data_IF_125450042689
#
_entry.id   IF_125450042689
#
_cell.length_a   1.000
_cell.length_b   1.000
_cell.length_c   1.000
_cell.angle_alpha   90.00
_cell.angle_beta   90.00
_cell.angle_gamma   90.00
#
_symmetry.space_group_name_H-M   'P 1'
#
loop_
_entity.id
_entity.type
_entity.pdbx_description
1 polymer ?
#
# COMPACT_ATOMS: atom_id res chain seq x y z
N UNK A 1 30.62 -32.25 78.08
CA UNK A 1 31.01 -33.78 78.76
C UNK A 1 31.93 -33.86 77.15
N UNK A 2 33.30 -34.19 77.47
CA UNK A 2 34.72 -34.89 76.39
C UNK A 2 34.64 -33.94 75.13
N UNK A 3 35.49 -33.00 75.22
CA UNK A 3 36.89 -33.06 74.92
C UNK A 3 37.74 -33.42 73.76
N UNK A 4 38.17 -32.45 73.15
CA UNK A 4 39.35 -32.49 72.43
C UNK A 4 39.88 -33.37 71.12
N UNK A 5 40.36 -32.54 70.45
CA UNK A 5 41.71 -32.46 70.32
C UNK A 5 42.30 -32.03 68.96
N UNK A 6 43.11 -30.80 68.35
CA UNK A 6 43.54 -29.91 67.16
C UNK A 6 44.88 -31.07 66.93
N UNK A 7 44.63 -30.45 65.59
CA UNK A 7 46.12 -31.39 65.32
C UNK A 7 46.36 -30.64 63.73
N UNK A 8 47.43 -29.93 64.13
CA UNK A 8 48.69 -28.93 63.23
C UNK A 8 48.81 -29.54 62.03
N UNK A 9 48.82 -29.28 61.10
CA UNK A 9 49.96 -29.54 59.69
C UNK A 9 49.51 -29.03 58.60
N UNK A 10 50.97 -28.12 59.12
CA UNK A 10 51.96 -26.88 57.98
C UNK A 10 52.54 -28.13 57.11
N UNK A 11 51.91 -27.85 55.63
CA UNK A 11 52.50 -28.36 54.17
C UNK A 11 52.46 -27.21 53.28
N UNK A 12 54.01 -26.52 52.88
CA UNK A 12 54.00 -26.06 51.35
C UNK A 12 53.00 -25.28 50.48
N UNK A 13 53.85 -23.62 50.16
CA UNK A 13 53.79 -23.07 48.85
C UNK A 13 53.94 -23.85 48.10
N UNK A 14 52.69 -24.08 46.81
CA UNK A 14 53.23 -24.50 45.85
C UNK A 14 52.45 -22.97 44.90
N UNK A 15 53.36 -22.50 44.24
CA UNK A 15 53.49 -21.21 43.50
C UNK A 15 52.83 -22.00 41.93
N UNK A 16 51.57 -22.03 41.98
CA UNK A 16 51.03 -22.13 40.61
C UNK A 16 51.16 -21.17 39.61
N UNK A 17 51.58 -21.07 38.81
CA UNK A 17 51.62 -19.57 37.17
C UNK A 17 50.24 -20.22 36.73
N UNK A 18 49.18 -19.41 37.11
CA UNK A 18 47.87 -19.75 36.28
C UNK A 18 47.94 -18.73 34.86
N UNK A 19 48.61 -19.29 33.73
CA UNK A 19 48.42 -18.91 32.05
C UNK A 19 47.62 -18.15 31.85
N UNK A 20 46.84 -17.19 32.12
CA UNK A 20 45.64 -17.01 31.98
C UNK A 20 45.98 -16.95 30.08
N UNK A 21 45.70 -17.73 29.25
CA UNK A 21 45.10 -17.60 28.15
C UNK A 21 44.01 -16.69 27.50
N UNK A 22 44.72 -15.73 26.98
CA UNK A 22 43.15 -14.85 26.46
C UNK A 22 43.25 -15.36 24.99
N UNK A 23 41.73 -15.86 25.14
CA UNK A 23 41.48 -16.47 23.42
C UNK A 23 40.83 -15.22 22.99
N UNK A 24 41.51 -14.76 22.54
CA UNK A 24 40.99 -13.48 21.32
C UNK A 24 40.33 -14.33 20.55
N UNK A 25 39.20 -14.21 20.79
CA UNK A 25 37.95 -14.87 19.55
C UNK A 25 38.00 -13.52 18.52
N UNK A 26 38.11 -13.71 17.22
CA UNK A 26 37.97 -12.88 15.93
C UNK A 26 36.66 -12.70 15.99
N UNK A 27 36.01 -11.44 16.36
CA UNK A 27 35.24 -10.72 16.32
C UNK A 27 34.91 -10.95 14.85
N UNK A 28 34.15 -11.79 14.48
CA UNK A 28 33.44 -12.21 13.30
C UNK A 28 32.24 -10.84 13.13
N UNK A 29 33.42 -9.65 12.12
CA UNK A 29 32.35 -8.76 11.92
C UNK A 29 31.26 -9.35 10.68
N UNK A 30 30.08 -9.67 11.43
CA UNK A 30 28.89 -10.03 10.64
C UNK A 30 29.13 -9.09 9.35
N UNK A 31 29.40 -9.19 8.45
CA UNK A 31 29.23 -8.40 7.13
C UNK A 31 27.69 -8.35 6.92
N UNK A 32 27.14 -7.00 7.61
CA UNK A 32 25.72 -6.40 6.89
C UNK A 32 25.80 -6.57 5.39
N UNK A 33 25.27 -7.48 5.07
CA UNK A 33 24.75 -7.65 3.46
C UNK A 33 24.31 -6.67 3.08
N UNK A 34 24.65 -5.51 2.44
CA UNK A 34 24.33 -4.49 2.37
C UNK A 34 22.89 -5.11 0.88
N UNK A 35 22.07 -5.25 1.22
CA UNK A 35 21.06 -5.62 0.52
C UNK A 35 21.27 -4.63 -0.91
N UNK A 36 21.38 -5.30 -1.99
CA UNK A 36 21.57 -4.22 -3.12
C UNK A 36 20.72 -3.30 -2.99
N UNK A 37 20.81 -2.03 -3.17
CA UNK A 37 19.68 -1.01 -3.84
C UNK A 37 19.13 -1.06 -4.85
N UNK A 38 17.49 -1.74 -4.72
CA UNK A 38 16.76 -1.65 -5.42
C UNK A 38 15.97 -3.49 -5.79
N UNK A 39 16.37 -4.30 -5.38
CA UNK A 39 16.09 -5.67 -5.47
C UNK A 39 14.70 -6.20 -4.09
N UNK A 40 13.77 -6.19 -4.69
CA UNK A 40 13.10 -6.82 -3.25
C UNK A 40 12.63 -7.98 -3.49
N UNK A 41 12.25 -8.66 -2.51
CA UNK A 41 12.17 -10.50 -2.44
C UNK A 41 11.12 -11.13 -3.57
N UNK A 42 10.50 -10.64 -4.62
CA UNK A 42 9.87 -10.75 -5.44
C UNK A 42 10.77 -10.37 -6.73
N UNK A 43 12.44 -10.01 -6.69
CA UNK A 43 12.37 -9.37 -7.76
C UNK A 43 12.63 -8.26 -8.50
N UNK A 44 11.41 -7.56 -8.09
CA UNK A 44 10.96 -6.08 -8.76
C UNK A 44 12.22 -5.29 -8.27
N UNK A 45 12.22 -4.29 -9.54
CA UNK A 45 12.79 -3.15 -9.08
C UNK A 45 12.59 -2.19 -9.60
N UNK A 46 12.96 -0.88 -8.54
CA UNK A 46 12.56 0.73 -8.37
C UNK A 46 12.25 0.93 -10.12
N UNK A 47 11.10 1.55 -10.28
CA UNK A 47 10.54 2.56 -11.67
C UNK A 47 11.13 3.56 -11.40
N UNK A 48 12.05 3.92 -11.99
CA UNK A 48 13.29 5.70 -11.98
C UNK A 48 12.20 6.69 -12.46
N UNK A 49 11.85 7.50 -12.03
CA UNK A 49 11.31 8.71 -12.82
C UNK A 49 9.57 8.41 -12.29
N UNK A 50 9.50 7.73 -11.52
CA UNK A 50 8.24 7.56 -11.46
C UNK A 50 7.55 8.47 -10.43
N UNK A 51 6.41 9.29 -11.27
CA UNK A 51 5.24 9.99 -10.44
C UNK A 51 4.74 9.69 -9.22
N UNK A 52 4.81 8.10 -9.15
CA UNK A 52 3.85 7.39 -7.72
C UNK A 52 4.98 7.73 -6.74
N UNK A 53 4.13 7.35 -5.32
CA UNK A 53 5.06 7.80 -4.15
C UNK A 53 5.94 6.22 -4.19
N UNK A 54 5.53 5.09 -4.69
CA UNK A 54 6.36 3.77 -4.82
C UNK A 54 5.92 3.26 -6.72
N UNK A 55 6.72 3.08 -7.31
CA UNK A 55 6.17 1.63 -8.03
C UNK A 55 7.64 1.15 -8.24
N UNK A 56 7.75 -0.38 -8.66
CA UNK A 56 8.00 -1.28 -8.82
C UNK A 56 8.01 -2.32 -10.14
N UNK A 57 8.66 -2.84 -10.69
CA UNK A 57 8.44 -3.74 -12.08
C UNK A 57 9.84 -4.97 -12.13
N UNK A 58 9.15 -5.91 -12.45
CA UNK A 58 9.74 -6.82 -13.08
C UNK A 58 10.65 -6.36 -14.08
N UNK A 59 12.35 -5.60 -14.22
CA UNK A 59 12.56 -5.97 -15.49
C UNK A 59 12.91 -6.90 -16.22
N UNK A 60 12.90 -8.16 -16.36
CA UNK A 60 12.77 -8.99 -16.77
C UNK A 60 11.30 -9.23 -18.52
N UNK A 61 10.38 -8.76 -17.63
CA UNK A 61 9.01 -8.55 -18.33
C UNK A 61 8.95 -7.66 -19.70
N UNK A 62 8.55 -8.13 -21.03
CA UNK A 62 8.31 -7.33 -22.18
C UNK A 62 6.44 -7.22 -21.60
N UNK A 63 6.28 -5.72 -21.33
CA UNK A 63 5.32 -5.14 -20.89
C UNK A 63 4.61 -5.09 -22.16
N UNK A 64 4.92 -5.00 -23.67
CA UNK A 64 4.56 -4.37 -24.60
C UNK A 64 3.35 -5.87 -25.39
N UNK A 65 3.81 -6.95 -24.54
CA UNK A 65 2.60 -8.39 -24.98
C UNK A 65 1.71 -8.15 -24.78
N UNK A 66 1.47 -7.25 -23.35
CA UNK A 66 -0.30 -6.89 -22.58
C UNK A 66 -1.15 -6.13 -23.47
N UNK A 67 -2.28 -7.03 -24.16
CA UNK A 67 -3.07 -5.95 -24.59
C UNK A 67 -4.60 -5.42 -24.16
N UNK A 68 -4.69 -6.64 -23.59
CA UNK A 68 -5.82 -6.46 -23.00
C UNK A 68 -5.63 -6.37 -21.10
N UNK A 69 -6.35 -6.07 -20.42
CA UNK A 69 -6.24 -5.81 -18.89
C UNK A 69 -7.56 -6.87 -17.99
N UNK A 70 -7.03 -7.29 -17.32
CA UNK A 70 -8.29 -7.64 -16.32
C UNK A 70 -8.36 -6.90 -14.85
N UNK A 71 -9.38 -6.26 -14.26
CA UNK A 71 -9.41 -5.34 -13.28
C UNK A 71 -10.30 -6.41 -12.27
N UNK A 72 -9.38 -6.88 -11.09
CA UNK A 72 -10.25 -7.88 -9.98
C UNK A 72 -10.93 -6.58 -9.29
N UNK A 73 -11.80 -7.17 -8.47
CA UNK A 73 -12.34 -6.27 -7.18
C UNK A 73 -11.85 -5.56 -6.74
N UNK A 74 -11.59 -4.15 -6.57
CA UNK A 74 -11.05 -3.69 -5.37
C UNK A 74 -11.01 -3.70 -3.88
N UNK A 75 -9.94 -4.14 -3.22
CA UNK A 75 -10.05 -4.48 -1.95
C UNK A 75 -10.16 -2.83 -1.29
N UNK A 76 -11.55 -2.65 -0.23
CA UNK A 76 -11.10 -0.76 0.00
C UNK A 76 -11.54 -0.90 1.51
N UNK A 77 -10.56 -0.36 1.94
CA UNK A 77 -10.32 -0.58 3.82
C UNK A 77 -10.41 1.11 4.14
N UNK A 78 -11.01 1.77 4.95
CA UNK A 78 -10.62 2.93 5.98
C UNK A 78 -9.90 2.85 6.65
N UNK A 79 -9.20 4.23 7.01
CA UNK A 79 -8.10 4.09 7.77
C UNK A 79 -8.49 3.81 9.14
N UNK A 80 -7.83 3.56 10.06
CA UNK A 80 -8.23 3.38 11.56
C UNK A 80 -8.87 4.49 12.39
N UNK A 81 -9.94 3.85 13.29
CA UNK A 81 -10.66 4.35 13.41
C UNK A 81 -11.47 5.51 13.03
N UNK A 82 -11.82 5.56 11.62
CA UNK A 82 -12.71 6.41 10.80
C UNK A 82 -13.63 6.51 11.37
N UNK A 83 -14.49 5.27 11.62
CA UNK A 83 -15.88 5.25 11.81
C UNK A 83 -16.15 5.98 13.07
N UNK A 84 -15.37 5.75 14.27
CA UNK A 84 -15.35 6.28 15.43
C UNK A 84 -15.09 7.69 15.45
N UNK A 85 -14.22 8.49 14.52
CA UNK A 85 -13.92 9.59 14.60
C UNK A 85 -15.06 10.63 13.56
N UNK A 86 -15.39 9.98 12.88
CA UNK A 86 -16.95 10.52 11.87
C UNK A 86 -18.50 10.44 13.04
N UNK A 87 -18.09 9.83 13.87
CA UNK A 87 -19.76 9.90 15.02
C UNK A 87 -19.47 10.97 15.93
N UNK A 88 -18.50 11.13 16.28
CA UNK A 88 -17.71 12.27 17.67
C UNK A 88 -18.89 13.70 16.91
N UNK A 89 -18.59 13.90 15.61
CA UNK A 89 -19.28 15.28 15.44
C UNK A 89 -21.00 14.95 14.63
N UNK A 90 -21.54 13.74 14.63
CA UNK A 90 -22.83 13.54 14.43
C UNK A 90 -23.95 13.43 14.79
N UNK A 91 -24.98 13.87 14.30
CA UNK A 91 -26.25 13.43 15.62
C UNK A 91 -26.82 11.64 15.13
N UNK A 92 -26.10 11.40 13.93
CA UNK A 92 -26.76 9.88 13.58
C UNK A 92 -25.22 9.33 12.80
N UNK A 93 -25.12 8.16 14.04
CA UNK A 93 -24.12 7.45 14.18
C UNK A 93 -24.03 6.49 12.47
N UNK A 94 -22.56 6.56 12.05
CA UNK A 94 -22.74 5.91 10.74
C UNK A 94 -22.80 4.19 11.23
N UNK A 95 -23.54 3.42 10.38
CA UNK A 95 -23.23 1.77 10.60
C UNK A 95 -22.43 1.22 9.90
N UNK A 96 -21.99 -0.17 9.92
CA UNK A 96 -21.66 -0.93 9.07
C UNK A 96 -22.02 -1.18 7.93
N UNK A 97 -23.34 -1.23 7.83
CA UNK A 97 -24.00 -1.09 6.26
C UNK A 97 -23.99 0.31 6.21
N UNK A 98 -23.49 1.60 6.61
CA UNK A 98 -23.39 2.42 5.80
C UNK A 98 -21.65 2.66 5.04
N UNK A 99 -21.27 1.69 5.97
CA UNK A 99 -19.35 1.62 5.79
C UNK A 99 -19.52 0.57 4.59
N UNK A 100 -20.52 -0.15 4.63
CA UNK A 100 -20.33 -1.41 3.24
C UNK A 100 -20.74 -0.85 2.06
N UNK A 101 -21.75 0.05 2.41
CA UNK A 101 -21.94 0.88 1.25
C UNK A 101 -21.19 1.47 0.72
N UNK A 102 -20.27 2.67 1.27
CA UNK A 102 -19.38 3.39 0.62
C UNK A 102 -18.16 2.24 0.02
N UNK A 103 -17.98 1.25 0.82
CA UNK A 103 -16.92 0.71 0.17
C UNK A 103 -17.26 0.08 -1.49
N UNK A 104 -18.70 -0.36 -1.53
CA UNK A 104 -19.08 -1.00 -2.70
C UNK A 104 -18.93 0.35 -4.05
N UNK A 105 -19.39 1.55 -3.32
CA UNK A 105 -19.59 2.75 -3.88
C UNK A 105 -18.46 3.19 -4.63
N UNK A 106 -17.07 3.27 -3.80
CA UNK A 106 -15.71 2.99 -4.07
C UNK A 106 -15.40 2.10 -5.11
N UNK A 107 -15.35 1.31 -4.76
CA UNK A 107 -15.00 -0.20 -5.73
C UNK A 107 -15.36 0.19 -6.78
N UNK A 108 -17.26 0.30 -6.96
CA UNK A 108 -17.66 0.46 -8.63
C UNK A 108 -17.04 1.51 -8.98
N UNK A 109 -16.82 2.59 -8.29
CA UNK A 109 -16.19 4.08 -9.27
C UNK A 109 -14.89 3.81 -9.64
N UNK A 110 -14.16 2.92 -8.57
CA UNK A 110 -12.75 2.89 -9.21
C UNK A 110 -12.65 1.79 -10.49
N UNK A 111 -13.24 0.53 -10.63
CA UNK A 111 -13.60 -0.37 -11.66
C UNK A 111 -14.15 0.60 -13.20
N UNK A 112 -15.09 1.69 -12.95
CA UNK A 112 -15.54 2.21 -13.90
C UNK A 112 -14.26 3.10 -14.19
N UNK A 113 -14.09 3.83 -13.77
CA UNK A 113 -13.36 5.29 -14.11
C UNK A 113 -12.00 4.45 -14.74
N UNK A 114 -11.10 3.36 -13.73
CA UNK A 114 -10.46 2.82 -15.04
C UNK A 114 -10.61 1.46 -16.05
N UNK A 115 -11.47 1.40 -16.01
CA UNK A 115 -12.33 0.46 -17.66
C UNK A 115 -12.35 1.53 -18.49
N UNK A 116 -12.90 2.95 -18.28
CA UNK A 116 -13.19 3.89 -18.87
C UNK A 116 -11.65 4.84 -19.32
N UNK A 117 -11.11 4.75 -19.06
CA UNK A 117 -9.96 5.08 -19.25
C UNK A 117 -8.68 4.51 -20.08
N UNK A 118 -8.86 2.93 -19.71
CA UNK A 118 -7.94 1.86 -20.36
C UNK A 118 -8.69 1.76 -21.94
N UNK A 119 -10.08 1.81 -21.79
CA UNK A 119 -10.68 1.60 -23.24
C UNK A 119 -10.36 2.96 -24.08
N UNK A 120 -10.64 3.68 -23.77
CA UNK A 120 -10.42 5.39 -24.27
C UNK A 120 -8.28 5.44 -24.83
N UNK A 121 -8.02 4.75 -23.77
CA UNK A 121 -6.48 4.47 -24.77
C UNK A 121 -5.91 3.20 -25.53
N UNK A 122 -7.24 2.33 -25.99
CA UNK A 122 -6.82 1.39 -26.68
C UNK A 122 -6.81 -0.40 -26.40
N UNK A 123 -7.01 -0.30 -24.73
CA UNK A 123 -6.72 -1.29 -23.89
C UNK A 123 -8.37 -1.73 -23.87
N UNK A 124 -8.51 -3.29 -24.36
CA UNK A 124 -9.95 -4.08 -24.06
C UNK A 124 -9.68 -4.47 -22.40
N UNK A 125 -10.75 -4.10 -22.01
CA UNK A 125 -11.15 -4.70 -20.52
C UNK A 125 -11.72 -5.90 -20.54
N UNK A 126 -11.28 -7.07 -20.17
CA UNK A 126 -11.74 -8.33 -20.00
C UNK A 126 -11.82 -9.23 -18.46
N UNK A 127 -12.73 -10.29 -18.47
CA UNK A 127 -12.89 -10.92 -17.40
C UNK A 127 -12.44 -12.15 -17.63
N UNK A 128 -11.29 -12.57 -18.45
CA UNK A 128 -11.34 -14.15 -18.68
C UNK A 128 -9.13 -14.47 -18.81
N UNK A 129 -8.58 -15.13 -18.54
CA UNK A 129 -7.12 -15.16 -18.68
C UNK A 129 -6.77 -14.93 -20.32
N UNK A 130 -5.64 -15.11 -20.26
CA UNK A 130 -4.86 -14.71 -21.32
C UNK A 130 -3.36 -14.61 -21.62
N UNK A 131 -2.59 -14.97 -22.61
CA UNK A 131 -1.32 -14.52 -23.00
C UNK A 131 -1.13 -13.64 -22.97
N UNK A 132 -1.92 -12.23 -23.56
CA UNK A 132 -1.86 -11.12 -23.69
C UNK A 132 -2.84 -10.10 -22.20
N UNK A 133 -2.98 -10.98 -21.28
CA UNK A 133 -3.84 -10.30 -20.29
C UNK A 133 -2.95 -9.92 -19.25
N UNK A 134 -3.06 -8.67 -18.49
CA UNK A 134 -2.68 -8.79 -17.79
C UNK A 134 -3.48 -7.73 -16.27
N UNK A 135 -3.62 -8.97 -15.60
CA UNK A 135 -4.15 -8.58 -14.23
C UNK A 135 -4.31 -7.61 -13.02
N UNK A 136 -5.26 -6.56 -13.23
CA UNK A 136 -4.61 -5.59 -12.14
C UNK A 136 -5.41 -6.37 -10.81
N UNK A 137 -4.89 -6.03 -9.48
CA UNK A 137 -4.91 -6.60 -8.64
C UNK A 137 -5.01 -5.34 -7.53
N UNK A 138 -6.22 -4.35 -7.44
CA UNK A 138 -6.11 -3.01 -6.52
C UNK A 138 -6.79 -3.15 -5.39
N UNK A 139 -5.58 -2.21 -4.41
CA UNK A 139 -6.80 -2.13 -3.29
C UNK A 139 -6.49 -0.30 -2.96
N UNK A 140 -7.81 0.22 -2.08
CA UNK A 140 -7.91 1.13 -1.97
C UNK A 140 -7.87 1.14 0.11
N UNK A 141 -6.68 1.69 0.58
CA UNK A 141 -6.37 1.57 1.80
C UNK A 141 -6.45 3.29 2.43
N UNK A 142 -6.52 3.53 3.54
CA UNK A 142 -6.48 4.97 3.85
C UNK A 142 -7.86 5.58 4.02
N UNK A 143 -8.51 4.70 3.83
CA UNK A 143 -9.38 5.91 3.30
C UNK A 143 -10.49 6.66 3.81
N UNK A 144 -9.86 7.80 3.91
CA UNK A 144 -10.44 9.24 4.51
C UNK A 144 -11.34 9.80 3.77
N UNK A 145 -12.43 9.83 4.11
CA UNK A 145 -13.42 10.59 3.18
C UNK A 145 -14.59 11.17 4.45
N UNK A 146 -15.37 12.20 4.48
CA UNK A 146 -16.56 12.88 4.66
C UNK A 146 -17.65 12.21 4.94
N UNK A 147 -18.01 11.52 5.68
CA UNK A 147 -19.47 10.36 5.09
C UNK A 147 -20.30 11.52 5.06
N UNK A 148 -21.20 11.36 3.62
CA UNK A 148 -22.16 11.84 3.19
C UNK A 148 -23.27 12.05 4.02
N UNK A 149 -23.69 12.93 4.74
CA UNK A 149 -24.83 13.46 5.14
C UNK A 149 -26.41 12.77 4.44
N UNK A 150 -26.28 11.60 5.19
CA UNK A 150 -27.80 10.53 5.24
C UNK A 150 -29.06 11.68 5.22
N UNK A 151 -29.59 12.17 4.14
CA UNK A 151 -30.85 12.95 3.90
C UNK A 151 -31.24 13.25 5.64
N UNK A 152 -31.26 14.92 5.70
CA UNK A 152 -31.41 15.68 6.07
C UNK A 152 -31.85 16.42 5.94
N UNK A 153 -33.21 17.05 4.96
CA UNK A 153 -33.64 17.88 3.91
C UNK A 153 -33.81 19.37 5.50
N UNK A 154 -32.33 19.59 6.10
CA UNK A 154 -32.40 20.96 7.04
C UNK A 154 -31.33 20.93 7.73
N UNK A 155 -30.35 22.17 7.42
CA UNK A 155 -29.61 23.11 7.97
C UNK A 155 -28.08 22.72 8.13
N UNK A 156 -27.87 21.19 8.46
CA UNK A 156 -26.16 21.31 8.59
C UNK A 156 -25.33 21.08 7.08
N UNK A 157 -24.46 22.14 7.21
CA UNK A 157 -23.19 22.09 5.86
C UNK A 157 -22.28 21.51 6.66
N UNK A 158 -21.97 20.69 6.18
CA UNK A 158 -20.04 20.33 6.43
C UNK A 158 -19.48 20.98 5.70
N UNK A 159 -18.51 21.80 5.92
CA UNK A 159 -17.38 22.51 5.03
C UNK A 159 -16.24 22.06 5.59
N UNK A 160 -14.92 21.77 4.53
CA UNK A 160 -14.50 20.56 4.49
C UNK A 160 -12.98 21.18 3.43
N UNK A 161 -11.59 21.30 3.72
CA UNK A 161 -11.02 22.18 3.01
C UNK A 161 -10.50 20.89 1.89
N UNK A 162 -11.06 19.30 2.60
CA UNK A 162 -10.46 18.53 2.03
C UNK A 162 -11.59 17.69 1.57
N UNK A 163 -12.00 16.79 0.45
CA UNK A 163 -13.09 15.62 0.69
C UNK A 163 -12.80 14.54 0.65
N UNK A 164 -11.72 14.15 0.68
CA UNK A 164 -11.09 12.99 0.98
C UNK A 164 -9.62 12.45 0.81
N UNK A 165 -9.19 11.71 1.05
CA UNK A 165 -8.00 11.41 0.51
C UNK A 165 -7.76 9.47 0.69
N UNK A 166 -7.01 8.81 0.14
CA UNK A 166 -6.67 7.64 -0.07
C UNK A 166 -5.49 7.05 -0.78
N UNK A 167 -5.05 5.41 -0.12
CA UNK A 167 -3.77 5.07 -0.93
C UNK A 167 -3.97 3.98 -1.69
N UNK A 168 -4.01 4.04 -3.08
CA UNK A 168 -3.82 3.41 -3.83
C UNK A 168 -2.88 2.41 -3.84
N UNK A 169 -3.00 1.59 -3.40
CA UNK A 169 -1.80 0.17 -3.78
C UNK A 169 -2.62 -0.88 -4.82
N UNK A 170 -1.45 -1.04 -5.76
CA UNK A 170 -2.02 -2.26 -7.07
C UNK A 170 -0.87 -3.03 -7.03
N UNK A 171 -1.29 -4.38 -7.60
CA UNK A 171 -0.37 -5.23 -8.21
C UNK A 171 -0.64 -5.70 -9.84
N UNK A 172 0.19 -5.64 -10.55
CA UNK A 172 -0.05 -6.24 -11.73
C UNK A 172 0.53 -7.82 -11.88
N UNK A 173 -0.47 -8.53 -12.41
CA UNK A 173 0.26 -10.21 -12.32
C UNK A 173 -0.16 -10.30 -14.10
N UNK A 174 0.96 -11.34 -14.76
CA UNK A 174 0.58 -12.13 -15.98
C UNK A 174 -0.71 -13.14 -15.63
N UNK A 175 -1.80 -12.91 -16.23
CA UNK A 175 -2.46 -13.88 -16.37
C UNK A 175 -2.71 -15.43 -16.16
N UNK A 176 -1.64 -15.66 -16.79
CA UNK A 176 -1.16 -17.32 -17.32
C UNK A 176 -0.34 -17.97 -16.48
N UNK A 177 0.56 -17.25 -16.35
CA UNK A 177 1.69 -17.83 -15.01
C UNK A 177 1.58 -17.11 -13.32
N UNK A 178 0.55 -16.05 -13.31
CA UNK A 178 -0.04 -15.68 -12.03
C UNK A 178 1.08 -15.25 -11.43
N UNK A 179 2.48 -14.66 -11.86
CA UNK A 179 3.30 -14.13 -11.29
C UNK A 179 3.04 -12.08 -11.28
N UNK A 180 3.54 -11.89 -10.08
CA UNK A 180 3.65 -10.66 -10.38
C UNK A 180 5.05 -9.81 -10.90
N UNK A 181 3.99 -9.07 -12.14
CA UNK A 181 5.18 -7.92 -12.99
C UNK A 181 5.26 -7.04 -12.68
N UNK A 182 5.21 -6.41 -11.92
CA UNK A 182 4.93 -4.78 -11.00
C UNK A 182 3.82 -5.19 -9.69
N UNK A 183 4.37 -3.79 -9.02
CA UNK A 183 3.19 -3.22 -8.24
C UNK A 183 3.54 -1.74 -7.77
N UNK A 184 2.65 -0.63 -7.59
CA UNK A 184 2.70 0.44 -6.89
C UNK A 184 1.69 0.93 -5.79
N UNK A 185 2.42 2.03 -5.10
CA UNK A 185 1.27 2.52 -4.29
C UNK A 185 1.58 3.73 -4.56
N UNK A 186 0.26 4.79 -4.41
CA UNK A 186 0.62 6.34 -4.22
C UNK A 186 -0.82 6.84 -3.58
N UNK A 187 -0.67 8.02 -2.38
CA UNK A 187 -1.78 8.40 -1.66
C UNK A 187 -1.83 9.61 -1.84
N UNK A 188 -3.03 9.96 -2.48
CA UNK A 188 -3.77 10.86 -2.98
C UNK A 188 -4.49 11.68 -1.90
N UNK A 189 -4.84 13.16 -1.71
CA UNK A 189 -6.03 13.61 -1.28
C UNK A 189 -6.31 14.89 -2.06
N UNK A 190 -7.89 14.88 -2.31
CA UNK A 190 -8.65 15.59 -3.10
C UNK A 190 -8.83 17.07 -2.47
N UNK A 191 -8.35 17.60 -3.13
CA UNK A 191 -8.01 19.05 -2.57
C UNK A 191 -9.13 19.74 -3.41
N UNK A 192 -9.85 21.18 -2.87
CA UNK A 192 -10.92 22.16 -3.50
C UNK A 192 -9.89 22.76 -4.22
N UNK A 193 -10.12 22.93 -5.41
CA UNK A 193 -9.67 24.07 -6.40
C UNK A 193 -9.59 25.41 -5.68
N UNK A 194 -8.19 26.13 -5.14
CA UNK A 194 -8.08 27.26 -4.58
C UNK A 194 -8.33 27.40 -3.55
N UNK A 195 -8.24 25.90 -2.87
CA UNK A 195 -7.78 25.83 -1.58
C UNK A 195 -9.33 26.36 -0.69
N UNK A 196 -10.49 26.85 -1.27
CA UNK A 196 -11.52 27.16 -0.46
C UNK A 196 -11.97 26.27 0.19
N UNK A 197 -12.86 26.52 1.20
CA UNK A 197 -13.48 25.18 2.11
C UNK A 197 -15.02 25.30 1.35
N UNK A 198 -15.32 23.90 0.85
CA UNK A 198 -16.51 23.35 -0.05
C UNK A 198 -17.67 22.53 0.90
N UNK A 199 -18.47 22.72 0.22
CA UNK A 199 -20.10 21.97 1.08
C UNK A 199 -19.14 20.41 0.54
N UNK A 200 -19.14 19.55 1.45
CA UNK A 200 -19.16 18.78 1.72
C UNK A 200 -20.43 17.71 1.21
N UNK A 201 -20.80 16.71 0.12
CA UNK A 201 -21.61 15.91 0.31
C UNK A 201 -21.58 14.74 -0.84
N UNK A 202 -22.24 13.71 -0.92
CA UNK A 202 -21.99 12.59 -1.69
C UNK A 202 -21.73 12.97 -3.19
N UNK A 203 -22.47 13.82 -3.48
CA UNK A 203 -21.63 14.12 -5.55
C UNK A 203 -20.52 15.31 -5.02
N UNK A 204 -20.30 16.12 -4.86
CA UNK A 204 -18.56 16.50 -4.47
C UNK A 204 -17.85 15.42 -4.20
N UNK A 205 -17.93 14.43 -3.33
CA UNK A 205 -17.12 13.28 -2.66
C UNK A 205 -16.87 12.52 -4.38
N UNK A 206 -18.06 11.79 -4.74
CA UNK A 206 -17.76 11.19 -6.11
C UNK A 206 -16.83 12.11 -7.17
N UNK A 207 -17.39 13.18 -6.89
CA UNK A 207 -16.89 14.11 -8.19
C UNK A 207 -14.85 14.44 -7.59
N UNK A 208 -14.74 14.38 -6.46
CA UNK A 208 -13.24 14.00 -6.29
C UNK A 208 -12.66 12.54 -6.16
N UNK A 209 -13.49 11.63 -5.66
CA UNK A 209 -13.16 10.44 -6.36
C UNK A 209 -12.76 9.71 -7.77
N UNK A 210 -13.54 10.25 -8.52
CA UNK A 210 -13.44 10.10 -9.55
C UNK A 210 -12.11 10.91 -10.67
N UNK A 211 -11.97 11.75 -10.13
CA UNK A 211 -10.59 12.55 -10.61
C UNK A 211 -9.40 12.06 -9.78
N UNK A 212 -9.69 11.75 -8.45
CA UNK A 212 -7.85 11.29 -8.06
C UNK A 212 -7.63 9.47 -8.76
N UNK A 213 -9.23 9.08 -8.94
CA UNK A 213 -9.05 7.46 -9.61
C UNK A 213 -8.52 7.86 -11.07
N UNK A 214 -9.06 9.07 -11.64
CA UNK A 214 -8.57 9.26 -12.81
C UNK A 214 -6.97 9.17 -12.88
N UNK A 215 -6.61 9.90 -12.62
CA UNK A 215 -5.44 10.57 -12.31
C UNK A 215 -4.25 9.67 -11.97
N UNK A 216 -4.55 8.31 -11.43
CA UNK A 216 -4.29 6.86 -11.15
C UNK A 216 -4.13 6.20 -12.69
N UNK A 217 -5.43 6.13 -13.25
CA UNK A 217 -5.65 5.41 -14.04
C UNK A 217 -4.87 5.83 -15.48
N UNK A 218 -4.85 7.35 -15.55
CA UNK A 218 -3.79 7.81 -16.53
C UNK A 218 -2.19 7.79 -16.24
N UNK A 219 -1.77 7.84 -15.31
CA UNK A 219 -0.74 7.17 -14.53
C UNK A 219 -0.23 5.83 -15.30
N UNK A 220 -1.40 4.87 -15.25
CA UNK A 220 -0.84 3.03 -15.40
C UNK A 220 -1.04 3.39 -17.07
N UNK A 221 -2.15 3.81 -17.55
CA UNK A 221 -1.88 4.11 -19.09
C UNK A 221 -0.76 4.88 -19.77
N UNK A 222 -0.40 5.60 -18.64
CA UNK A 222 1.05 6.35 -19.62
C UNK A 222 2.15 5.55 -19.61
N UNK A 223 2.34 4.61 -18.33
CA UNK A 223 3.39 3.45 -18.09
C UNK A 223 2.80 2.16 -19.50
N UNK A 224 1.93 1.94 -19.54
CA UNK A 224 1.79 0.58 -20.59
C UNK A 224 2.25 1.20 -21.23
N UNK A 225 1.54 2.82 -22.29
CA UNK A 225 2.00 3.28 -23.51
C UNK A 225 3.56 3.23 -23.78
N UNK A 226 4.13 3.67 -22.67
CA UNK A 226 5.65 3.77 -22.90
C UNK A 226 6.41 2.77 -23.20
N UNK A 227 5.83 1.67 -22.67
CA UNK A 227 6.00 -0.37 -22.82
C UNK A 227 5.76 -0.73 -24.67
N UNK A 228 4.12 -0.31 -24.65
CA UNK A 228 3.90 -0.82 -26.04
C UNK A 228 4.12 -0.16 -27.04
N UNK A 229 4.87 1.17 -27.15
CA UNK A 229 4.95 1.77 -28.69
C UNK A 229 6.56 2.02 -28.52
N UNK A 230 7.11 0.94 -27.88
CA UNK A 230 8.87 0.79 -28.03
C UNK A 230 9.19 -0.21 -29.28
N UNK A 231 8.20 -0.76 -29.90
CA UNK A 231 8.33 -1.33 -31.13
C UNK A 231 7.97 -0.48 -32.44
#
# INVERSE_FOLDING_TARGET
MNTTRARSGSFSLGTILLSLVVMLAPLASAEEQAEAPGLTFDNLVPVEGSTLGMAYIDPDVDFSVFRRVAILEPHVAFRSNWQRDQNRSRSRNITARDMERIRQDVATTFERVFTERLEAAGYEVVDVAGDDVLVLRPAIIDLDITAPDTRTAGRSRTYSASTGAATLYIQLFDSVSGEIVGRAADRRAARSPGGMISWTNSVTNLADARRMMGGWADTLVGFLDRHYKKK
#
